data_IF_287253175106
#
_entry.id   IF_287253175106
#
_cell.length_a   1.000
_cell.length_b   1.000
_cell.length_c   1.000
_cell.angle_alpha   90.00
_cell.angle_beta   90.00
_cell.angle_gamma   90.00
#
_symmetry.space_group_name_H-M   'P 1'
#
loop_
_entity.id
_entity.type
_entity.pdbx_description
1 polymer ?
#
# COMPACT_ATOMS: atom_id res chain seq x y z
N UNK A 1 -28.80 68.63 36.73
CA UNK A 1 -29.82 67.98 36.42
C UNK A 1 -29.23 67.05 35.16
N UNK A 2 -29.05 65.75 35.76
CA UNK A 2 -28.57 64.61 34.45
C UNK A 2 -27.48 63.95 35.38
N UNK A 3 -26.79 63.31 35.71
CA UNK A 3 -26.22 62.17 35.73
C UNK A 3 -27.04 61.15 35.40
N UNK A 4 -26.60 59.77 34.66
CA UNK A 4 -26.65 58.45 34.37
C UNK A 4 -27.81 58.56 33.21
N UNK A 5 -26.68 57.96 32.13
CA UNK A 5 -27.17 56.70 31.58
C UNK A 5 -25.90 56.26 30.54
N UNK A 6 -25.31 55.71 30.77
CA UNK A 6 -24.91 54.15 29.89
C UNK A 6 -23.32 55.14 29.48
N UNK A 7 -21.78 54.43 29.35
CA UNK A 7 -21.65 53.57 30.61
C UNK A 7 -21.46 51.80 30.32
N UNK A 8 -22.62 51.87 28.56
CA UNK A 8 -22.89 50.26 28.65
C UNK A 8 -22.04 49.78 27.27
N UNK A 9 -21.28 50.74 26.37
CA UNK A 9 -20.43 51.10 25.15
C UNK A 9 -19.36 49.68 25.35
N UNK A 10 -18.38 50.64 26.72
CA UNK A 10 -16.95 50.11 26.78
C UNK A 10 -16.63 48.83 27.70
N UNK A 11 -18.06 48.21 28.04
CA UNK A 11 -18.15 46.93 28.95
C UNK A 11 -18.60 45.78 27.63
N UNK A 12 -18.36 46.25 26.85
CA UNK A 12 -18.77 45.23 25.59
C UNK A 12 -17.05 44.80 24.87
N UNK A 13 -16.28 45.69 24.63
CA UNK A 13 -14.97 45.20 24.12
C UNK A 13 -13.90 44.90 24.87
N UNK A 14 -13.80 44.72 26.36
CA UNK A 14 -13.07 43.89 27.01
C UNK A 14 -13.70 42.44 27.16
N UNK A 15 -14.95 42.19 26.78
CA UNK A 15 -15.37 40.92 26.89
C UNK A 15 -14.86 39.91 25.40
N UNK A 16 -14.49 41.03 24.56
CA UNK A 16 -13.79 39.89 23.17
C UNK A 16 -12.30 39.75 23.49
N UNK A 17 -11.46 39.98 24.23
CA UNK A 17 -10.15 39.96 24.22
C UNK A 17 -10.17 38.03 25.03
N UNK A 18 -11.35 37.46 25.34
CA UNK A 18 -10.53 36.60 26.19
C UNK A 18 -11.21 35.05 25.65
N UNK A 19 -11.30 35.31 24.35
CA UNK A 19 -11.41 33.63 23.56
C UNK A 19 -9.99 33.38 22.62
N UNK A 20 -8.85 33.67 23.44
CA UNK A 20 -8.03 31.86 23.34
C UNK A 20 -8.11 30.75 23.63
N UNK A 21 -8.48 29.89 22.81
CA UNK A 21 -7.75 29.04 22.45
C UNK A 21 -8.78 27.77 22.04
N UNK A 22 -8.06 26.91 21.29
CA UNK A 22 -7.25 26.18 20.25
C UNK A 22 -7.30 26.32 19.26
N UNK A 23 -6.50 26.61 17.92
CA UNK A 23 -6.77 26.36 17.12
C UNK A 23 -5.23 25.59 16.68
N UNK A 24 -5.11 24.60 17.42
CA UNK A 24 -4.18 23.12 17.04
C UNK A 24 -4.06 23.67 15.44
N UNK A 25 -2.55 24.01 15.36
CA UNK A 25 -2.05 23.96 14.05
C UNK A 25 -1.54 22.85 14.04
N UNK A 26 -2.73 22.20 13.71
CA UNK A 26 -2.18 20.75 13.23
C UNK A 26 -0.76 20.76 12.53
N UNK A 27 -0.27 19.94 12.34
CA UNK A 27 1.40 19.98 12.19
C UNK A 27 1.02 19.27 10.40
N UNK A 28 1.75 19.71 9.78
CA UNK A 28 1.42 19.16 8.15
C UNK A 28 1.47 17.56 7.96
N UNK A 29 0.40 17.23 8.06
CA UNK A 29 0.41 16.08 7.97
C UNK A 29 1.13 15.21 7.02
N UNK A 30 2.46 14.37 7.72
CA UNK A 30 3.57 14.01 6.11
C UNK A 30 2.64 13.37 5.43
N UNK A 31 3.13 13.62 4.28
CA UNK A 31 2.46 13.22 3.28
C UNK A 31 3.19 11.71 2.75
N UNK A 32 2.22 10.72 3.26
CA UNK A 32 2.68 9.31 2.97
C UNK A 32 2.79 8.45 1.63
N UNK A 33 4.09 8.35 0.87
CA UNK A 33 3.59 8.01 0.22
C UNK A 33 3.61 6.22 0.25
N UNK A 34 2.41 5.61 -0.46
CA UNK A 34 1.37 4.93 -0.69
C UNK A 34 1.79 4.01 -1.93
N UNK A 35 2.66 3.08 -1.77
CA UNK A 35 3.03 2.05 -3.08
C UNK A 35 2.07 1.02 -3.32
N UNK A 36 1.47 1.18 -4.52
CA UNK A 36 0.44 -0.19 -5.27
C UNK A 36 1.16 -1.38 -5.34
N UNK A 37 2.13 -2.30 -4.97
CA UNK A 37 3.13 -3.69 -5.41
C UNK A 37 2.20 -4.23 -6.14
N UNK A 38 0.75 -5.13 -5.98
CA UNK A 38 -0.02 -6.30 -6.51
C UNK A 38 -1.35 -5.80 -6.47
N UNK A 39 -2.20 -5.97 -7.53
CA UNK A 39 -3.77 -5.64 -7.58
C UNK A 39 -4.28 -7.46 -7.88
N UNK A 40 -5.04 -7.98 -7.05
CA UNK A 40 -5.63 -9.29 -7.52
C UNK A 40 -6.87 -8.87 -7.91
N UNK A 41 -7.25 -9.36 -9.16
CA UNK A 41 -8.40 -9.45 -9.48
C UNK A 41 -8.80 -10.78 -9.83
N UNK A 42 -10.20 -10.93 -9.94
CA UNK A 42 -11.20 -12.08 -10.52
C UNK A 42 -12.13 -11.86 -11.12
N UNK A 43 -12.53 -12.84 -12.20
CA UNK A 43 -13.50 -12.46 -12.97
C UNK A 43 -14.49 -14.05 -13.56
N UNK A 44 -15.33 -14.25 -14.27
CA UNK A 44 -15.55 -15.59 -14.83
C UNK A 44 -16.02 -15.36 -16.59
N UNK A 45 -15.81 -16.39 -16.91
CA UNK A 45 -16.20 -16.54 -18.24
C UNK A 45 -17.19 -17.04 -19.13
N UNK A 46 -17.86 -17.55 -17.87
CA UNK A 46 -19.43 -17.84 -18.41
C UNK A 46 -19.73 -19.31 -18.90
N UNK A 47 -18.33 -20.15 -19.24
CA UNK A 47 -18.46 -21.18 -20.20
C UNK A 47 -17.41 -22.00 -19.90
N UNK A 48 -17.26 -23.37 -19.48
CA UNK A 48 -16.51 -24.75 -19.03
C UNK A 48 -15.58 -24.77 -20.00
N UNK A 49 -14.12 -24.21 -19.60
CA UNK A 49 -12.75 -24.78 -19.57
C UNK A 49 -12.59 -26.22 -20.21
N UNK A 50 -12.03 -26.63 -21.10
CA UNK A 50 -11.22 -28.13 -20.97
C UNK A 50 -9.51 -27.24 -21.01
N UNK A 51 -9.04 -27.47 -19.99
CA UNK A 51 -7.46 -27.15 -19.37
C UNK A 51 -6.76 -27.52 -20.67
N UNK A 52 -6.69 -28.75 -20.64
CA UNK A 52 -6.24 -29.69 -21.75
C UNK A 52 -5.90 -29.23 -23.07
N UNK A 53 -6.94 -28.62 -23.74
CA UNK A 53 -7.32 -28.13 -25.01
C UNK A 53 -6.14 -27.06 -25.05
N UNK A 54 -6.65 -26.13 -23.75
CA UNK A 54 -5.90 -24.91 -23.57
C UNK A 54 -4.33 -24.85 -23.66
N UNK A 55 -3.86 -25.90 -23.06
CA UNK A 55 -2.50 -26.33 -22.95
C UNK A 55 -2.10 -26.46 -23.84
N UNK A 56 -2.30 -27.26 -24.94
CA UNK A 56 -2.01 -27.97 -26.09
C UNK A 56 -1.83 -26.79 -27.15
N UNK A 57 -2.78 -25.75 -27.23
CA UNK A 57 -2.85 -24.35 -28.09
C UNK A 57 -2.46 -22.96 -27.92
N UNK A 58 -2.70 -23.26 -26.38
CA UNK A 58 -2.13 -22.08 -25.90
C UNK A 58 -0.88 -21.37 -25.35
N UNK A 59 -0.54 -20.10 -25.61
CA UNK A 59 0.71 -19.52 -25.48
C UNK A 59 0.98 -18.99 -24.45
N UNK A 60 2.35 -19.57 -24.14
CA UNK A 60 2.65 -19.53 -22.27
C UNK A 60 1.89 -19.25 -21.47
N UNK A 61 1.67 -21.09 -21.61
CA UNK A 61 0.51 -22.10 -20.38
C UNK A 61 0.93 -22.24 -19.99
N UNK A 62 1.51 -23.06 -18.91
CA UNK A 62 1.65 -24.07 -17.91
C UNK A 62 0.00 -24.89 -17.04
N UNK A 63 0.78 -25.95 -17.33
CA UNK A 63 -0.72 -26.72 -16.52
C UNK A 63 -0.44 -27.40 -15.54
N UNK A 64 -0.71 -27.06 -14.23
CA UNK A 64 -0.70 -28.10 -13.49
C UNK A 64 -1.39 -28.92 -12.59
N UNK A 65 -1.59 -30.12 -13.36
CA UNK A 65 -2.63 -31.30 -13.35
C UNK A 65 -2.87 -31.13 -11.56
N UNK A 66 -1.80 -31.63 -11.03
CA UNK A 66 -1.89 -31.55 -9.76
C UNK A 66 -3.28 -30.62 -8.83
N UNK A 67 -3.16 -29.23 -8.99
CA UNK A 67 -4.16 -28.28 -9.18
C UNK A 67 -5.21 -28.01 -9.33
N UNK A 68 -5.36 -28.55 -10.77
CA UNK A 68 -6.38 -28.08 -11.96
C UNK A 68 -6.30 -26.94 -12.41
N UNK A 69 -5.18 -26.27 -12.03
CA UNK A 69 -5.08 -25.01 -12.87
C UNK A 69 -4.38 -24.70 -13.73
N UNK A 70 -4.67 -23.99 -15.08
CA UNK A 70 -3.72 -23.67 -16.36
C UNK A 70 -3.50 -21.85 -15.62
N UNK A 71 -1.65 -22.03 -15.57
CA UNK A 71 -1.69 -20.91 -15.65
C UNK A 71 -1.18 -20.23 -17.02
N UNK A 72 -1.46 -19.20 -16.70
CA UNK A 72 -0.99 -18.10 -18.06
C UNK A 72 -0.54 -17.15 -18.21
N UNK A 73 0.76 -16.86 -18.57
CA UNK A 73 1.42 -15.70 -18.27
C UNK A 73 1.26 -14.19 -19.69
N UNK A 74 1.19 -12.99 -19.12
CA UNK A 74 0.52 -12.33 -19.81
C UNK A 74 1.55 -11.50 -19.94
N UNK A 75 2.61 -11.21 -21.18
CA UNK A 75 3.61 -10.17 -21.16
C UNK A 75 3.52 -8.39 -20.92
N UNK A 76 2.07 -8.06 -21.32
CA UNK A 76 1.83 -6.61 -21.38
C UNK A 76 0.42 -6.87 -21.09
N UNK A 77 -0.09 -5.76 -19.79
CA UNK A 77 0.62 -5.63 -18.72
C UNK A 77 1.71 -7.31 -18.09
N UNK A 78 2.32 -7.09 -17.59
CA UNK A 78 3.21 -8.40 -16.98
C UNK A 78 1.57 -8.94 -15.71
N UNK A 79 1.44 -9.84 -15.85
CA UNK A 79 -0.09 -10.22 -15.27
C UNK A 79 0.20 -11.87 -15.67
N UNK A 80 -0.11 -12.81 -14.30
CA UNK A 80 -0.05 -14.41 -14.07
C UNK A 80 -1.69 -14.31 -13.91
N UNK A 81 -2.41 -14.95 -15.21
CA UNK A 81 -3.65 -15.92 -15.19
C UNK A 81 -3.85 -17.23 -14.81
N UNK A 82 -4.51 -17.53 -13.43
CA UNK A 82 -5.00 -18.80 -13.12
C UNK A 82 -6.18 -18.92 -13.01
N UNK A 83 -6.46 -19.77 -14.21
CA UNK A 83 -7.76 -20.73 -15.10
C UNK A 83 -8.27 -21.65 -14.80
N UNK A 84 -9.27 -21.63 -14.08
CA UNK A 84 -9.97 -23.24 -13.78
C UNK A 84 -11.13 -23.63 -14.75
N UNK A 85 -10.81 -24.85 -14.64
CA UNK A 85 -12.07 -25.47 -15.64
C UNK A 85 -13.31 -24.97 -15.71
N UNK A 86 -13.63 -24.68 -14.28
CA UNK A 86 -15.18 -23.88 -14.58
C UNK A 86 -15.14 -22.47 -14.67
N UNK A 87 -14.63 -21.96 -15.66
CA UNK A 87 -14.80 -20.73 -16.48
C UNK A 87 -14.24 -19.48 -15.26
N UNK A 88 -13.91 -19.98 -14.10
CA UNK A 88 -13.54 -18.93 -13.40
C UNK A 88 -11.72 -18.26 -13.36
N UNK A 89 -11.60 -17.20 -13.36
CA UNK A 89 -10.35 -16.93 -13.85
C UNK A 89 -9.49 -15.69 -12.89
N UNK A 90 -8.66 -15.71 -11.94
CA UNK A 90 -7.92 -15.29 -11.55
C UNK A 90 -6.43 -14.27 -12.08
N UNK A 91 -6.05 -13.24 -11.56
CA UNK A 91 -4.98 -12.49 -12.15
C UNK A 91 -4.29 -11.75 -11.03
N UNK A 92 -3.28 -12.20 -11.46
CA UNK A 92 -2.13 -11.77 -9.72
C UNK A 92 -0.42 -10.85 -10.99
N UNK A 93 -0.66 -9.86 -10.10
CA UNK A 93 0.42 -8.70 -10.71
C UNK A 93 0.41 -7.76 -11.33
N UNK A 94 -0.74 -7.12 -11.51
CA UNK A 94 -0.72 -5.96 -12.02
C UNK A 94 -0.84 -4.83 -10.86
N UNK A 95 -0.39 -3.70 -11.23
CA UNK A 95 0.06 -2.40 -10.27
C UNK A 95 -0.98 -1.68 -9.92
N UNK A 96 -2.09 -1.82 -10.56
CA UNK A 96 -3.56 -0.80 -11.05
C UNK A 96 -4.41 -2.03 -11.01
N UNK A 97 -5.91 -1.34 -10.70
CA UNK A 97 -6.64 -1.51 -11.03
C UNK A 97 -7.46 -1.57 -12.42
N UNK A 98 -6.90 -0.72 -12.96
CA UNK A 98 -7.18 -0.36 -14.96
C UNK A 98 -6.23 -1.40 -15.09
N UNK A 99 -4.99 -1.29 -14.87
CA UNK A 99 -4.06 -2.61 -15.26
C UNK A 99 -4.72 -3.80 -15.36
N UNK A 100 -5.35 -4.64 -14.10
CA UNK A 100 -6.04 -5.93 -13.74
C UNK A 100 -7.10 -5.91 -14.70
N UNK A 101 -7.92 -4.82 -15.04
CA UNK A 101 -9.26 -4.59 -15.80
C UNK A 101 -8.86 -4.97 -17.28
N UNK A 102 -7.86 -4.44 -17.56
CA UNK A 102 -7.23 -4.07 -19.25
C UNK A 102 -6.66 -6.25 -19.49
N UNK A 103 -6.16 -6.59 -18.67
CA UNK A 103 -5.56 -7.62 -18.38
C UNK A 103 -6.27 -8.84 -17.93
N UNK A 104 -7.32 -8.51 -17.52
CA UNK A 104 -8.68 -10.00 -17.59
C UNK A 104 -9.07 -9.70 -18.84
N UNK A 105 -9.34 -9.15 -19.94
CA UNK A 105 -10.08 -8.88 -20.98
C UNK A 105 -9.26 -8.99 -21.67
N UNK A 106 -7.86 -9.10 -21.98
CA UNK A 106 -6.90 -9.77 -22.79
C UNK A 106 -6.92 -11.24 -22.71
N UNK A 107 -6.92 -11.65 -21.42
CA UNK A 107 -7.03 -13.17 -21.30
C UNK A 107 -8.22 -13.58 -21.95
N UNK A 108 -9.36 -12.96 -21.23
CA UNK A 108 -10.56 -13.37 -22.01
C UNK A 108 -10.81 -13.77 -23.45
N UNK A 109 -9.98 -12.33 -24.50
CA UNK A 109 -9.94 -12.77 -26.00
C UNK A 109 -8.70 -13.34 -26.15
N UNK A 110 -8.34 -13.95 -25.68
CA UNK A 110 -6.92 -15.54 -25.90
C UNK A 110 -8.30 -16.46 -26.12
N UNK A 111 -8.55 -16.62 -24.93
CA UNK A 111 -9.68 -17.83 -24.37
C UNK A 111 -10.63 -18.26 -26.03
N UNK A 112 -11.11 -16.43 -26.13
CA UNK A 112 -12.10 -16.49 -27.21
C UNK A 112 -11.79 -17.13 -28.50
N UNK A 113 -9.95 -16.51 -28.86
CA UNK A 113 -9.38 -16.88 -30.62
C UNK A 113 -9.25 -18.57 -30.11
N UNK A 114 -9.23 -18.84 -28.81
CA UNK A 114 -9.46 -20.54 -28.90
C UNK A 114 -10.60 -21.33 -29.03
N UNK A 115 -11.38 -20.66 -29.82
CA UNK A 115 -13.17 -21.83 -30.29
C UNK A 115 -14.08 -21.32 -28.81
N UNK A 116 -13.86 -20.85 -28.12
CA UNK A 116 -15.07 -21.03 -26.63
C UNK A 116 -15.67 -19.96 -27.01
N UNK A 117 -17.05 -20.06 -26.47
CA UNK A 117 -17.81 -18.90 -26.08
C UNK A 117 -17.71 -17.97 -24.90
N UNK A 118 -17.03 -16.91 -24.66
CA UNK A 118 -16.35 -16.32 -23.44
C UNK A 118 -17.24 -15.34 -23.47
N UNK A 119 -17.55 -14.77 -22.23
CA UNK A 119 -18.56 -13.98 -21.48
C UNK A 119 -17.59 -13.39 -20.62
N UNK A 120 -16.87 -12.17 -20.86
CA UNK A 120 -16.42 -11.55 -19.44
C UNK A 120 -17.90 -10.77 -18.53
N UNK A 121 -17.72 -11.67 -16.62
CA UNK A 121 -18.73 -11.05 -16.01
C UNK A 121 -18.00 -10.99 -14.71
N UNK A 122 -18.62 -10.71 -13.81
CA UNK A 122 -18.68 -10.80 -12.33
C UNK A 122 -16.63 -10.23 -12.44
N UNK A 123 -16.12 -8.86 -12.68
CA UNK A 123 -15.15 -8.74 -12.62
C UNK A 123 -15.51 -7.99 -11.15
N UNK A 124 -14.21 -8.65 -10.22
CA UNK A 124 -14.08 -8.10 -8.70
C UNK A 124 -12.62 -7.68 -8.30
N UNK A 125 -12.32 -6.85 -7.70
CA UNK A 125 -10.82 -7.17 -7.00
C UNK A 125 -11.05 -7.87 -5.90
N UNK A 126 -10.34 -8.46 -5.69
CA UNK A 126 -10.40 -9.68 -4.41
C UNK A 126 -9.17 -9.26 -3.42
N UNK A 127 -8.12 -8.42 -3.83
CA UNK A 127 -7.03 -8.13 -2.87
C UNK A 127 -6.04 -7.30 -3.12
N UNK A 128 -6.09 -6.48 -2.80
CA UNK A 128 -4.76 -5.15 -2.59
C UNK A 128 -3.59 -5.36 -1.93
N UNK A 129 -2.16 -5.40 -2.50
CA UNK A 129 -0.67 -4.93 -1.64
C UNK A 129 -0.33 -3.30 -1.78
N UNK A 130 -0.27 -3.32 -0.18
CA UNK A 130 -0.02 -1.35 -0.51
C UNK A 130 1.61 -2.17 0.16
N UNK A 131 2.22 -1.57 0.12
CA UNK A 131 3.23 -0.71 0.83
C UNK A 131 3.83 0.43 1.40
N UNK A 132 3.72 0.81 2.46
CA UNK A 132 3.53 2.18 3.08
C UNK A 132 4.93 2.45 3.57
N UNK A 133 6.10 3.63 3.87
CA UNK A 133 7.40 3.44 4.36
C UNK A 133 7.27 4.77 5.44
N UNK A 134 7.41 4.55 7.01
CA UNK A 134 7.21 5.85 7.57
C UNK A 134 8.71 6.50 7.57
N UNK A 135 8.76 7.97 8.18
CA UNK A 135 9.76 8.31 8.05
C UNK A 135 10.63 7.78 9.54
N UNK A 136 10.04 7.52 10.32
CA UNK A 136 10.84 6.89 11.48
C UNK A 136 10.66 5.43 11.87
N UNK A 137 10.97 5.08 12.76
CA UNK A 137 11.25 3.22 13.51
C UNK A 137 9.91 3.71 14.78
N UNK A 138 9.79 1.85 14.36
CA UNK A 138 8.40 1.72 15.40
C UNK A 138 9.06 0.28 16.79
N UNK A 139 8.05 1.37 17.93
CA UNK A 139 8.82 -0.04 19.02
C UNK A 139 7.71 -0.91 18.95
N UNK A 140 7.96 -1.81 18.38
CA UNK A 140 6.64 -3.24 17.64
C UNK A 140 6.29 -3.61 18.72
N UNK A 141 7.12 -4.01 19.85
CA UNK A 141 6.81 -4.79 21.16
C UNK A 141 5.89 -4.07 21.89
N UNK A 142 6.04 -3.05 22.39
CA UNK A 142 5.22 -2.10 23.30
C UNK A 142 3.91 -2.01 22.53
N UNK A 143 3.93 -2.35 21.35
CA UNK A 143 2.46 -1.35 20.21
C UNK A 143 1.63 -2.90 20.00
N UNK A 144 2.25 -4.03 20.27
CA UNK A 144 1.22 -5.20 20.60
C UNK A 144 0.73 -5.18 21.40
N UNK A 145 1.34 -4.98 22.72
CA UNK A 145 1.47 -5.37 24.16
C UNK A 145 -0.25 -4.56 24.20
N UNK A 146 -0.01 -2.69 23.74
CA UNK A 146 -1.40 -2.08 24.15
C UNK A 146 -2.48 -2.32 23.40
N UNK A 147 -2.04 -3.10 21.82
CA UNK A 147 -3.15 -3.45 20.83
C UNK A 147 -3.58 -4.96 20.98
N UNK A 148 -2.72 -5.65 21.87
CA UNK A 148 -3.32 -7.20 22.21
C UNK A 148 -4.49 -7.38 21.35
N UNK A 149 -5.61 -7.03 21.28
CA UNK A 149 -7.00 -7.24 20.85
C UNK A 149 -7.08 -7.70 19.14
N UNK A 150 -6.49 -6.61 18.57
CA UNK A 150 -6.16 -6.51 17.15
C UNK A 150 -4.55 -6.90 16.76
N UNK A 151 -3.65 -7.38 17.29
CA UNK A 151 -2.27 -6.89 17.00
C UNK A 151 -1.67 -8.16 17.72
N UNK A 152 -1.20 -9.07 16.88
CA UNK A 152 -0.25 -10.34 16.67
C UNK A 152 1.13 -10.43 16.65
N UNK A 153 1.76 -10.85 17.73
CA UNK A 153 3.12 -10.99 17.61
C UNK A 153 4.03 -11.51 17.88
N UNK A 154 4.71 -12.55 16.99
CA UNK A 154 5.33 -13.65 16.83
C UNK A 154 6.22 -13.65 16.31
N UNK A 155 7.63 -13.06 17.15
CA UNK A 155 8.69 -12.89 16.86
C UNK A 155 9.26 -14.15 15.83
N UNK A 156 9.21 -15.59 16.52
CA UNK A 156 9.81 -16.56 16.50
C UNK A 156 9.10 -16.88 14.64
N UNK A 157 7.76 -16.53 14.53
CA UNK A 157 7.18 -17.07 13.27
C UNK A 157 7.45 -15.77 12.19
N UNK A 158 7.12 -14.40 12.57
CA UNK A 158 7.37 -13.46 11.63
C UNK A 158 8.24 -12.69 12.39
N UNK A 159 8.84 -11.08 11.81
CA UNK A 159 9.80 -10.06 12.19
C UNK A 159 8.49 -8.82 12.18
N UNK A 160 7.36 -9.26 11.96
CA UNK A 160 6.63 -8.01 11.79
C UNK A 160 5.46 -8.64 12.79
N UNK A 161 4.81 -6.84 13.26
CA UNK A 161 3.21 -7.49 13.86
C UNK A 161 2.30 -7.63 12.80
N UNK A 162 0.98 -8.64 12.94
CA UNK A 162 -0.08 -8.47 12.11
C UNK A 162 -1.37 -7.63 12.58
N UNK A 163 -1.51 -6.56 12.30
CA UNK A 163 -2.72 -5.73 12.87
C UNK A 163 -4.00 -6.03 11.87
N UNK A 164 -5.08 -6.25 12.46
CA UNK A 164 -6.18 -6.56 11.80
C UNK A 164 -7.35 -5.58 12.28
N UNK A 165 -7.66 -4.77 11.40
CA UNK A 165 -8.58 -4.21 11.00
C UNK A 165 -10.22 -4.71 10.64
N UNK A 166 -11.18 -4.38 11.35
CA UNK A 166 -12.22 -4.85 10.99
C UNK A 166 -13.19 -4.07 10.19
N UNK A 167 -13.22 -2.58 10.20
CA UNK A 167 -13.35 -1.68 9.39
C UNK A 167 -12.68 -0.46 9.77
N UNK A 168 -12.19 -0.27 8.37
CA UNK A 168 -12.64 -0.84 6.96
C UNK A 168 -11.27 -2.05 6.93
N UNK A 169 -12.15 -2.93 6.42
CA UNK A 169 -11.70 -4.73 6.38
C UNK A 169 -10.02 -4.57 5.92
N UNK A 170 -9.27 -4.07 6.66
CA UNK A 170 -7.93 -4.66 5.97
C UNK A 170 -6.67 -5.59 6.81
N UNK A 171 -5.74 -6.21 6.62
CA UNK A 171 -4.91 -6.79 7.54
C UNK A 171 -3.11 -5.59 7.05
N UNK A 172 -2.56 -5.48 8.41
CA UNK A 172 -1.35 -4.74 8.04
C UNK A 172 -0.11 -5.26 8.68
N UNK A 173 0.97 -5.49 8.27
CA UNK A 173 1.92 -6.16 8.87
C UNK A 173 2.57 -4.97 9.07
N UNK A 174 3.32 -4.75 10.05
CA UNK A 174 4.08 -3.62 10.78
C UNK A 174 5.58 -3.97 11.33
N UNK A 175 6.80 -3.60 10.76
CA UNK A 175 7.93 -4.13 10.97
C UNK A 175 8.22 -3.30 11.42
N UNK A 176 9.50 -3.37 13.04
CA UNK A 176 10.43 -2.30 12.77
C UNK A 176 10.83 -1.20 12.55
N UNK A 177 11.65 -1.52 11.09
CA UNK A 177 12.06 -0.14 10.33
C UNK A 177 10.93 0.81 10.28
N UNK A 178 9.29 0.75 10.15
CA UNK A 178 8.59 2.05 10.16
C UNK A 178 7.73 1.64 8.61
N UNK A 179 8.36 0.53 8.00
CA UNK A 179 7.70 0.03 7.08
C UNK A 179 6.53 -0.95 6.98
N UNK A 180 5.48 -0.71 6.20
CA UNK A 180 3.67 -1.41 6.39
C UNK A 180 3.95 -1.52 5.62
N UNK A 181 3.24 -3.11 5.24
CA UNK A 181 2.76 -4.06 4.33
C UNK A 181 0.97 -3.93 4.66
N UNK A 182 0.36 -3.19 4.03
CA UNK A 182 -1.01 -3.66 4.01
C UNK A 182 -1.47 -4.20 2.46
N UNK A 183 -2.42 -5.61 3.40
CA UNK A 183 -3.59 -6.36 2.29
C UNK A 183 -5.13 -5.99 2.77
N UNK A 184 -5.62 -5.45 1.74
CA UNK A 184 -7.00 -5.25 1.90
C UNK A 184 -8.13 -5.22 0.35
N UNK A 185 -9.18 -5.13 0.72
CA UNK A 185 -9.66 -5.43 -1.01
C UNK A 185 -9.99 -4.62 -1.55
N UNK A 186 -9.58 -3.37 -1.24
CA UNK A 186 -10.14 -1.86 -2.25
C UNK A 186 -8.55 -1.50 -1.96
N UNK A 187 -8.46 -0.72 -3.03
CA UNK A 187 -7.58 0.61 -2.75
C UNK A 187 -7.72 1.57 -1.73
N UNK A 188 -9.13 1.98 -1.65
CA UNK A 188 -9.96 2.61 -1.09
C UNK A 188 -9.50 2.38 0.33
N UNK A 189 -9.14 1.16 0.91
CA UNK A 189 -9.34 0.30 1.80
C UNK A 189 -7.83 0.41 2.65
N UNK A 190 -6.87 0.72 1.65
CA UNK A 190 -5.52 0.55 1.78
C UNK A 190 -5.66 2.01 2.28
N UNK A 191 -5.70 3.29 1.72
CA UNK A 191 -5.74 4.32 2.26
C UNK A 191 -6.25 4.74 3.21
N UNK A 192 -7.26 4.35 3.85
CA UNK A 192 -8.46 4.53 5.52
C UNK A 192 -7.70 3.60 5.85
N UNK A 193 -7.01 2.49 6.02
CA UNK A 193 -5.82 1.24 7.11
C UNK A 193 -5.15 1.77 7.29
N UNK A 194 -4.36 2.98 6.71
CA UNK A 194 -2.95 3.90 6.68
C UNK A 194 -3.59 5.33 7.53
N UNK A 195 -4.20 5.63 7.08
CA UNK A 195 -4.96 7.19 8.24
C UNK A 195 -5.15 6.34 9.29
N UNK A 196 -5.85 5.32 9.86
CA UNK A 196 -6.27 4.34 10.88
C UNK A 196 -4.81 4.34 11.52
N UNK A 197 -3.96 3.63 11.12
CA UNK A 197 -2.81 3.12 11.60
C UNK A 197 -1.93 4.20 12.45
N UNK A 198 -2.07 5.01 11.28
CA UNK A 198 -0.93 6.48 11.52
C UNK A 198 -0.90 7.06 12.65
N UNK A 199 -2.04 7.27 13.38
CA UNK A 199 -1.85 7.96 14.78
C UNK A 199 -1.03 6.87 16.16
N UNK A 200 -1.84 5.50 15.71
CA UNK A 200 -1.48 4.53 16.59
C UNK A 200 0.08 4.42 16.33
N UNK A 201 0.28 4.09 15.20
CA UNK A 201 2.14 4.02 15.35
C UNK A 201 2.91 5.39 15.52
N UNK A 202 2.25 6.35 15.52
CA UNK A 202 3.61 7.69 15.77
C UNK A 202 3.27 7.48 17.29
N UNK A 203 3.25 7.11 17.92
CA UNK A 203 3.11 7.12 19.42
C UNK A 203 4.23 6.35 20.04
N UNK A 204 4.07 4.98 19.12
CA UNK A 204 5.25 4.48 19.14
C UNK A 204 6.45 4.80 18.36
N UNK A 205 6.90 5.78 17.78
CA UNK A 205 7.81 6.47 17.32
C UNK A 205 9.18 6.25 17.90
N UNK A 206 10.60 5.68 17.21
CA UNK A 206 11.75 5.74 17.63
C UNK A 206 12.33 6.56 16.54
N UNK A 207 12.50 7.73 16.79
CA UNK A 207 14.49 8.47 15.93
C UNK A 207 15.05 7.57 15.67
N UNK A 208 15.09 7.42 13.79
CA UNK A 208 15.95 6.31 13.30
C UNK A 208 17.31 7.01 14.24
N UNK A 209 18.19 5.85 14.31
CA UNK A 209 19.76 5.91 14.71
C UNK A 209 20.57 6.50 13.34
N UNK A 210 21.34 7.24 13.40
CA UNK A 210 21.80 7.82 11.83
C UNK A 210 22.44 6.52 11.02
N UNK A 211 22.81 5.63 11.48
CA UNK A 211 23.03 3.99 10.60
C UNK A 211 21.31 3.65 10.08
N UNK A 212 20.40 3.82 10.69
CA UNK A 212 19.11 3.55 10.30
C UNK A 212 18.92 4.19 9.71
N UNK A 213 18.98 5.58 9.17
CA UNK A 213 18.95 6.86 8.12
C UNK A 213 19.57 6.55 7.05
N UNK A 214 20.94 6.33 7.32
CA UNK A 214 21.89 5.76 6.06
C UNK A 214 21.29 4.60 5.48
N UNK A 215 20.63 3.52 5.86
CA UNK A 215 20.03 2.12 5.35
C UNK A 215 19.05 2.60 5.16
N UNK A 216 17.89 3.57 5.54
CA UNK A 216 16.38 4.01 4.99
C UNK A 216 16.78 4.90 3.70
N UNK A 217 17.79 5.73 3.76
CA UNK A 217 18.31 6.58 2.17
C UNK A 217 18.88 5.60 1.50
N UNK A 218 19.61 4.46 1.92
CA UNK A 218 19.75 3.67 0.65
C UNK A 218 19.16 2.24 0.26
N UNK A 219 18.20 2.40 0.91
CA UNK A 219 16.77 1.70 0.21
C UNK A 219 15.67 2.63 -0.26
N UNK A 220 15.74 3.67 -0.44
CA UNK A 220 14.64 4.76 -0.30
C UNK A 220 15.65 5.11 -2.15
N UNK A 221 16.95 5.44 -2.05
CA UNK A 221 17.86 5.64 -3.18
C UNK A 221 17.89 4.38 -4.64
N UNK A 222 17.79 3.34 -4.15
CA UNK A 222 17.27 2.22 -4.22
C UNK A 222 15.89 1.76 -4.96
N UNK A 223 14.95 2.13 -4.28
CA UNK A 223 13.97 2.11 -4.92
C UNK A 223 13.35 2.98 -5.95
N UNK A 224 14.18 4.36 -6.13
CA UNK A 224 14.02 5.39 -7.02
C UNK A 224 14.82 5.04 -8.43
N UNK A 225 16.24 4.69 -8.07
CA UNK A 225 16.91 4.40 -8.95
C UNK A 225 17.05 2.64 -8.90
N UNK A 226 16.55 1.71 -9.67
CA UNK A 226 16.75 0.26 -9.48
C UNK A 226 18.04 -0.73 -10.65
N UNK A 227 18.71 0.65 -10.78
CA UNK A 227 19.79 0.37 -12.43
C UNK A 227 20.93 0.60 -11.99
N UNK A 228 21.21 1.22 -10.68
CA UNK A 228 22.57 1.85 -10.55
C UNK A 228 23.34 0.75 -9.66
N UNK A 229 23.74 0.25 -9.49
CA UNK A 229 24.85 -1.14 -9.20
C UNK A 229 26.02 -0.01 -7.88
N UNK A 230 25.05 0.22 -6.46
CA UNK A 230 25.55 0.19 -5.36
C UNK A 230 27.26 -0.02 -5.02
N UNK A 231 27.87 -0.93 -5.44
CA UNK A 231 29.01 -1.41 -4.99
C UNK A 231 29.94 -0.65 -5.86
N UNK A 232 29.81 0.54 -6.98
CA UNK A 232 31.14 1.37 -7.54
C UNK A 232 30.68 2.67 -6.77
N UNK A 233 30.24 2.92 -5.86
CA UNK A 233 29.61 4.50 -4.98
C UNK A 233 30.80 4.59 -4.02
N UNK A 234 31.63 3.17 -3.15
CA UNK A 234 32.08 3.33 -2.44
C UNK A 234 34.04 4.26 -2.07
N UNK A 235 33.93 4.03 -3.39
CA UNK A 235 35.95 4.75 -3.75
C UNK A 235 35.87 5.75 -3.75
N UNK A 236 34.74 6.73 -4.54
CA UNK A 236 34.86 8.15 -5.27
C UNK A 236 34.01 9.31 -4.39
N UNK A 237 33.85 9.35 -3.05
CA UNK A 237 33.87 10.98 -2.68
C UNK A 237 34.39 11.01 -1.44
N UNK A 238 35.48 12.34 -2.16
CA UNK A 238 36.30 12.99 -1.24
C UNK A 238 35.11 13.63 -0.35
N UNK A 239 35.27 14.07 1.03
CA UNK A 239 34.12 15.16 1.70
C UNK A 239 33.92 16.28 1.09
N UNK A 240 34.50 16.83 0.03
CA UNK A 240 34.21 18.56 -0.14
C UNK A 240 32.96 18.97 -1.75
N UNK A 241 32.37 17.92 -2.01
CA UNK A 241 31.37 18.02 -2.99
C UNK A 241 30.10 18.00 -2.71
N UNK A 242 29.76 17.57 -1.24
CA UNK A 242 28.45 16.93 -1.06
C UNK A 242 27.56 18.25 -0.14
N UNK A 243 28.44 19.57 0.24
CA UNK A 243 27.93 21.07 0.42
C UNK A 243 27.67 21.34 -0.87
N UNK A 244 28.36 21.33 -2.10
CA UNK A 244 27.47 22.57 -3.22
C UNK A 244 25.99 22.08 -3.75
N UNK A 245 25.17 20.84 -3.30
CA UNK A 245 24.06 20.75 -4.05
C UNK A 245 22.49 20.54 -2.71
N UNK A 246 23.33 20.84 -1.77
CA UNK A 246 22.09 20.96 -0.82
C UNK A 246 21.87 22.70 0.03
N UNK A 247 22.14 23.57 -1.56
CA UNK A 247 21.40 25.01 -0.90
C UNK A 247 19.85 25.30 -1.48
N UNK A 248 18.68 25.40 -0.51
CA UNK A 248 17.52 25.39 -1.27
C UNK A 248 17.10 26.84 -2.25
N UNK A 249 17.16 26.45 -3.86
CA UNK A 249 16.51 27.95 -4.56
C UNK A 249 15.23 27.68 -4.27
#
# INVERSE_FOLDING_TARGET
MGEQEQVSAVMEDEKVIKEEEDLEVKDPEPVLDIIINNVVSSFSVACHLDLHHLALHGNNVELRKENGVLTMKLRKPPTTASIWSSGKITCTGSTSECQARLAGRRIARCVQKMGYNVKFRNFRIVNVLGTCSLPFAIKITPFSQKHRDAASYEPELHPGVTYRIEHPKATLKIFSTGSITVTAPSIANVQNAIEHIYPLVREFGKARSEEEMAEYRRNQARKQFPILNFEDVEEDLSSSEIEEYWEPM
#
